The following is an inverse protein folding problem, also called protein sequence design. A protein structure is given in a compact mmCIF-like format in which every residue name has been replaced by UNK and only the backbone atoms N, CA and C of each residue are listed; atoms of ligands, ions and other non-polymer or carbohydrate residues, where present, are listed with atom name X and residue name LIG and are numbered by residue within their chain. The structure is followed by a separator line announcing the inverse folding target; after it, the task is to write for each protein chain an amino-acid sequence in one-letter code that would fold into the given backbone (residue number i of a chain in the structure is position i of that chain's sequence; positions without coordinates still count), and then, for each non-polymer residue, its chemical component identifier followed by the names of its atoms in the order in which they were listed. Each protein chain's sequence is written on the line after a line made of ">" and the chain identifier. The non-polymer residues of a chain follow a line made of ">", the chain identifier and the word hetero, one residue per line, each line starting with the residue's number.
data_IF_728376765824
#
_entry.id   IF_728376765824
#
_cell.length_a   1.000
_cell.length_b   1.000
_cell.length_c   1.000
_cell.angle_alpha   90.00
_cell.angle_beta   90.00
_cell.angle_gamma   90.00
#
_symmetry.space_group_name_H-M   'P 1'
#
loop_
_entity.id
_entity.type
_entity.pdbx_description
1 polymer ?
#
# COMPACT_ATOMS: atom_id res chain seq x y z
N UNK A 1 19.30 -11.69 2.93
CA UNK A 1 19.11 -10.76 1.46
C UNK A 1 18.30 -9.69 2.74
N UNK A 2 18.84 -8.38 2.56
CA UNK A 2 17.91 -7.49 3.33
C UNK A 2 17.33 -6.53 2.15
N UNK A 3 16.09 -6.15 3.05
CA UNK A 3 14.79 -5.36 2.14
C UNK A 3 15.33 -4.75 1.11
N UNK A 4 16.44 -3.54 1.82
CA UNK A 4 17.43 -2.39 0.91
C UNK A 4 17.69 -3.47 -0.34
N UNK A 5 18.62 -4.50 0.14
CA UNK A 5 19.39 -5.04 -1.20
C UNK A 5 18.30 -5.25 -2.40
N UNK A 6 16.96 -6.12 -1.41
CA UNK A 6 15.84 -6.61 -2.79
C UNK A 6 15.70 -5.17 -3.47
N UNK A 7 15.15 -4.01 -2.53
CA UNK A 7 14.86 -3.20 -3.12
C UNK A 7 15.11 -2.13 -4.26
N UNK A 8 16.65 -2.20 -3.79
CA UNK A 8 17.71 -1.78 -5.42
C UNK A 8 17.20 -2.83 -6.35
N UNK A 9 17.67 -4.01 -6.71
CA UNK A 9 17.50 -5.23 -7.08
C UNK A 9 16.38 -4.76 -8.18
N UNK A 10 15.30 -4.53 -7.61
CA UNK A 10 13.81 -4.58 -8.10
C UNK A 10 13.43 -3.30 -8.73
N UNK A 11 14.58 -2.36 -8.34
CA UNK A 11 13.89 -0.73 -8.86
C UNK A 11 12.67 -0.65 -7.93
N UNK A 12 12.29 -0.86 -6.59
CA UNK A 12 11.52 -0.14 -5.71
C UNK A 12 11.65 0.53 -4.85
N UNK A 13 11.04 0.60 -3.90
CA UNK A 13 11.00 1.02 -2.36
C UNK A 13 10.99 0.28 -1.42
N UNK A 14 11.99 0.74 -0.18
CA UNK A 14 11.66 -0.29 0.36
C UNK A 14 10.41 -0.48 1.30
N UNK A 15 9.52 0.31 1.07
CA UNK A 15 8.09 0.64 1.72
C UNK A 15 7.13 -0.11 1.01
N UNK A 16 7.23 -0.17 -0.56
CA UNK A 16 6.62 -1.30 -1.47
C UNK A 16 7.08 -2.52 -1.57
N UNK A 17 8.44 -3.05 -1.01
CA UNK A 17 9.28 -4.38 -0.38
C UNK A 17 8.20 -4.65 0.45
N UNK A 18 8.25 -4.00 1.92
CA UNK A 18 7.56 -4.23 3.36
C UNK A 18 6.32 -4.51 2.89
N UNK A 19 5.39 -3.03 1.70
CA UNK A 19 4.20 -3.97 1.42
C UNK A 19 3.48 -5.40 1.03
N UNK A 20 4.56 -5.81 0.31
CA UNK A 20 4.41 -7.28 -1.16
C UNK A 20 4.51 -8.19 0.39
N UNK A 21 5.83 -7.93 1.04
CA UNK A 21 5.72 -9.13 2.49
C UNK A 21 4.52 -9.51 3.33
N UNK A 22 4.24 -7.81 3.99
CA UNK A 22 2.54 -7.92 4.55
C UNK A 22 1.53 -7.86 3.83
N UNK A 23 1.33 -8.32 2.67
CA UNK A 23 0.22 -8.67 1.41
C UNK A 23 -0.38 -7.50 1.46
N UNK A 24 0.04 -6.08 2.17
CA UNK A 24 -0.49 -4.95 1.80
C UNK A 24 -1.25 -4.90 0.51
N UNK A 25 -0.38 -5.17 -0.87
CA UNK A 25 -0.17 -4.71 -2.29
C UNK A 25 0.13 -6.49 -2.64
N UNK A 26 -0.77 -6.42 -3.92
CA UNK A 26 -0.37 -7.68 -4.99
C UNK A 26 0.55 -7.12 -6.15
N UNK A 27 2.16 -7.92 -5.93
CA UNK A 27 2.45 -7.46 -7.05
C UNK A 27 2.01 -7.87 -8.40
N UNK A 28 2.28 -7.29 -9.59
CA UNK A 28 2.16 -7.31 -10.50
C UNK A 28 2.68 -8.75 -10.84
N UNK A 29 2.26 -10.06 -12.01
CA UNK A 29 3.04 -11.51 -12.45
C UNK A 29 4.63 -10.79 -12.63
N UNK A 30 4.55 -9.34 -13.19
CA UNK A 30 6.05 -9.58 -13.78
C UNK A 30 7.31 -9.00 -12.74
N UNK A 31 6.67 -8.17 -11.64
CA UNK A 31 7.36 -7.93 -10.81
C UNK A 31 7.33 -9.18 -9.54
N UNK A 32 6.37 -10.33 -9.59
CA UNK A 32 6.76 -11.18 -8.60
C UNK A 32 7.80 -12.11 -9.58
N UNK A 33 7.97 -12.00 -11.12
CA UNK A 33 8.82 -12.67 -11.41
C UNK A 33 10.26 -11.54 -11.28
N UNK A 34 10.88 -10.68 -10.97
CA UNK A 34 11.84 -10.01 -10.79
C UNK A 34 12.04 -10.37 -9.27
N UNK A 35 11.03 -10.31 -8.28
CA UNK A 35 11.38 -10.71 -7.07
C UNK A 35 12.09 -11.99 -6.98
N UNK A 36 11.19 -12.85 -7.70
CA UNK A 36 11.81 -14.48 -7.37
C UNK A 36 12.70 -14.43 -7.73
N UNK A 37 13.53 -13.91 -9.11
CA UNK A 37 14.76 -14.06 -9.44
C UNK A 37 16.26 -13.40 -8.18
N UNK A 38 15.64 -12.23 -7.74
CA UNK A 38 16.41 -11.14 -6.75
C UNK A 38 16.07 -12.49 -5.92
N UNK A 39 15.73 -13.19 -5.62
CA UNK A 39 15.65 -13.87 -4.48
C UNK A 39 16.34 -15.42 -4.90
N UNK A 40 16.53 -15.78 -6.03
CA UNK A 40 17.11 -17.54 -6.22
C UNK A 40 15.44 -17.87 -6.20
N UNK A 41 14.55 -18.08 -6.41
CA UNK A 41 13.65 -18.80 -6.19
C UNK A 41 12.48 -18.31 -7.22
N UNK A 42 11.28 -19.64 -7.27
CA UNK A 42 10.64 -19.31 -8.46
C UNK A 42 8.89 -18.73 -8.21
N UNK A 43 8.73 -17.94 -8.80
CA UNK A 43 7.66 -17.24 -8.80
C UNK A 43 6.32 -17.62 -7.42
N UNK A 44 6.08 -18.99 -7.91
CA UNK A 44 5.42 -19.78 -7.09
C UNK A 44 5.61 -20.03 -5.63
N UNK A 45 6.88 -20.17 -5.26
CA UNK A 45 7.35 -20.17 -4.03
C UNK A 45 7.04 -18.80 -3.26
N UNK A 46 7.08 -17.63 -4.25
CA UNK A 46 6.17 -16.49 -3.43
C UNK A 46 5.01 -16.46 -3.16
N UNK A 47 4.03 -16.89 -4.01
CA UNK A 47 2.46 -17.37 -3.73
C UNK A 47 2.42 -18.31 -2.65
N UNK A 48 1.29 -18.57 -1.92
CA UNK A 48 0.81 -18.94 -1.07
C UNK A 48 -0.36 -19.31 -2.02
N UNK A 49 -0.76 -20.88 -2.95
CA UNK A 49 -1.83 -21.04 -3.46
C UNK A 49 -3.69 -20.53 -2.18
N UNK A 50 -4.05 -19.39 -2.43
CA UNK A 50 -4.97 -19.00 -1.62
C UNK A 50 -5.98 -20.19 -0.83
N UNK A 51 -5.59 -20.86 -0.31
CA UNK A 51 -6.77 -21.37 0.49
C UNK A 51 -7.85 -20.78 1.22
N UNK A 52 -8.73 -20.59 0.64
CA UNK A 52 -10.12 -19.67 1.09
C UNK A 52 -10.58 -19.79 2.40
N UNK A 53 -9.77 -20.44 3.43
CA UNK A 53 -10.03 -20.18 4.90
C UNK A 53 -9.66 -19.61 5.34
N UNK A 54 -10.53 -18.16 6.05
CA UNK A 54 -10.23 -17.72 7.58
C UNK A 54 -9.54 -16.82 7.58
N UNK A 55 -10.00 -15.25 6.94
CA UNK A 55 -9.24 -14.39 7.54
C UNK A 55 -10.20 -13.47 6.99
N UNK A 56 -11.41 -13.31 8.00
CA UNK A 56 -12.56 -12.75 8.21
C UNK A 56 -12.14 -11.95 9.95
N UNK A 57 -10.71 -11.32 9.80
CA UNK A 57 -10.66 -10.43 11.25
C UNK A 57 -8.96 -9.73 11.09
N UNK A 58 -9.68 -8.76 11.67
CA UNK A 58 -8.32 -7.85 11.42
C UNK A 58 -7.28 -6.99 10.50
N UNK A 59 -8.36 -6.12 9.32
CA UNK A 59 -7.78 -4.90 8.53
C UNK A 59 -8.20 -3.83 9.31
N UNK A 60 -8.52 -3.22 10.45
CA UNK A 60 -9.15 -2.55 11.41
C UNK A 60 -7.25 -1.82 11.98
N UNK A 61 -6.88 -1.65 11.06
CA UNK A 61 -5.36 -0.58 11.66
C UNK A 61 -5.50 0.82 10.70
N UNK A 62 -6.39 1.54 10.60
CA UNK A 62 -6.28 2.69 10.21
C UNK A 62 -7.45 3.81 10.94
N UNK A 63 -7.39 3.21 12.09
CA UNK A 63 -8.48 4.31 12.76
C UNK A 63 -7.89 5.66 12.73
N UNK A 64 -8.33 6.80 12.40
CA UNK A 64 -8.71 8.31 12.65
C UNK A 64 -8.18 9.51 10.96
N UNK A 65 -7.44 8.56 10.14
CA UNK A 65 -6.64 9.61 8.83
C UNK A 65 -8.00 10.08 8.23
N UNK A 66 -8.96 8.95 7.52
CA UNK A 66 -10.10 9.55 6.99
C UNK A 66 -11.31 10.67 7.78
N UNK A 67 -11.45 10.46 8.79
CA UNK A 67 -12.16 11.11 9.50
C UNK A 67 -11.90 12.62 9.66
N UNK A 68 -10.84 12.84 9.99
CA UNK A 68 -10.15 14.32 10.16
C UNK A 68 -9.65 14.58 8.73
N UNK A 69 -9.82 14.13 7.65
CA UNK A 69 -9.73 14.86 6.10
C UNK A 69 -11.37 14.93 5.51
N UNK A 70 -11.71 14.18 6.18
CA UNK A 70 -13.32 14.24 5.95
C UNK A 70 -13.98 15.66 6.68
N UNK A 71 -13.97 16.16 8.12
CA UNK A 71 -14.19 17.11 8.59
C UNK A 71 -13.11 18.68 7.67
N UNK A 72 -11.98 18.16 7.54
CA UNK A 72 -11.09 19.53 7.07
C UNK A 72 -11.95 19.77 5.96
N UNK A 73 -12.37 18.55 4.52
CA UNK A 73 -12.83 19.10 3.47
C UNK A 73 -14.19 19.45 3.94
N UNK A 74 -15.29 19.22 4.89
CA UNK A 74 -16.32 19.53 4.70
C UNK A 74 -15.80 21.16 5.29
N UNK A 75 -15.26 21.32 6.49
CA UNK A 75 -14.58 23.25 6.61
C UNK A 75 -14.27 23.80 5.24
N UNK A 76 -13.42 23.31 4.98
CA UNK A 76 -13.07 23.95 3.16
C UNK A 76 -14.06 24.20 2.73
N UNK A 77 -14.87 23.45 2.35
CA UNK A 77 -15.94 23.54 1.29
C UNK A 77 -16.77 24.83 1.95
N UNK A 78 -17.55 24.55 3.11
CA UNK A 78 -17.94 25.33 3.19
C UNK A 78 -17.67 26.73 3.54
N UNK A 79 -16.53 26.96 3.66
CA UNK A 79 -15.43 28.63 3.72
C UNK A 79 -15.10 29.20 2.13
N UNK A 80 -15.43 28.25 1.10
CA UNK A 80 -15.55 28.19 -0.28
C UNK A 80 -16.71 28.55 -1.27
N UNK A 81 -17.43 28.25 -0.31
CA UNK A 81 -19.44 28.03 -0.89
C UNK A 81 -19.18 27.13 -1.94
N UNK A 82 -17.91 25.72 -2.13
CA UNK A 82 -18.07 25.17 -2.71
C UNK A 82 -18.62 23.68 -2.67
N UNK A 83 -19.31 22.60 -3.21
CA UNK A 83 -19.61 21.58 -3.10
C UNK A 83 -17.79 20.14 -2.28
N UNK A 84 -17.98 19.96 -1.15
CA UNK A 84 -17.24 19.03 -0.74
C UNK A 84 -16.00 17.97 -1.47
N UNK A 85 -17.09 17.84 -2.82
CA UNK A 85 -16.43 16.48 -4.21
C UNK A 85 -15.72 17.40 -4.74
N UNK A 86 -15.70 18.66 -4.37
CA UNK A 86 -14.82 19.74 -5.62
C UNK A 86 -13.48 20.10 -4.44
N UNK A 87 -13.75 19.85 -3.55
CA UNK A 87 -12.43 19.96 -2.33
C UNK A 87 -11.73 18.35 -2.64
N UNK A 88 -10.00 18.66 -3.06
CA UNK A 88 -8.98 17.86 -3.25
C UNK A 88 -7.90 18.66 -2.34
N UNK A 89 -7.56 17.55 -1.37
CA UNK A 89 -6.48 17.82 0.05
C UNK A 89 -5.41 16.83 -0.94
N UNK A 90 -4.24 17.46 -0.95
CA UNK A 90 -3.18 16.78 -1.01
C UNK A 90 -1.89 17.36 0.01
N UNK A 91 -2.09 15.88 1.01
CA UNK A 91 -1.11 15.59 2.06
C UNK A 91 0.18 15.75 1.36
N UNK A 92 1.31 16.04 1.76
CA UNK A 92 2.70 15.87 0.85
C UNK A 92 3.72 15.67 2.50
N UNK A 93 4.41 14.43 2.76
CA UNK A 93 4.61 14.47 3.79
C UNK A 93 6.34 14.35 3.44
N UNK A 94 6.75 15.75 4.07
CA UNK A 94 8.39 16.02 3.75
C UNK A 94 9.19 15.05 4.53
N UNK A 95 10.17 13.99 4.20
CA UNK A 95 10.71 13.08 5.11
C UNK A 95 12.26 13.85 5.24
#
# INVERSE_FOLDING_TARGET
>A
MTQEALAQKCQRSTNQINGYENARYKPTDRLLQILADALGVLPKDLTTPYESDQIDQSLEATPQIDGILDEAKHEIAKSLGVPTEAVRISVTIEI
#
